data_IF_232003520304
#
_entry.id   IF_232003520304
#
_cell.length_a   1.000
_cell.length_b   1.000
_cell.length_c   1.000
_cell.angle_alpha   90.00
_cell.angle_beta   90.00
_cell.angle_gamma   90.00
#
_symmetry.space_group_name_H-M   'P 1'
#
loop_
_entity.id
_entity.type
_entity.pdbx_description
1 polymer ?
#
# COMPACT_ATOMS: atom_id res chain seq x y z
N UNK A 1 -6.99 -0.69 16.77
CA UNK A 1 -7.19 0.55 15.89
C UNK A 1 -5.55 1.07 14.79
N UNK A 2 -6.03 1.05 14.05
CA UNK A 2 -4.44 1.58 12.60
C UNK A 2 -4.91 3.14 12.69
N UNK A 3 -3.74 3.69 12.54
CA UNK A 3 -3.55 4.77 11.51
C UNK A 3 -2.46 4.86 10.22
N UNK A 4 -3.27 4.83 8.92
CA UNK A 4 -2.05 4.38 8.71
C UNK A 4 -1.91 5.65 7.59
N UNK A 5 -1.34 6.51 7.35
CA UNK A 5 -1.04 7.50 6.54
C UNK A 5 -0.63 7.07 5.12
N UNK A 6 -0.68 7.85 4.20
CA UNK A 6 -0.04 7.10 2.95
C UNK A 6 0.61 8.13 2.12
N UNK A 7 2.27 8.26 2.32
CA UNK A 7 2.88 9.50 1.40
C UNK A 7 3.57 8.34 0.54
N UNK A 8 3.01 9.30 -1.09
CA UNK A 8 3.82 8.91 -2.14
C UNK A 8 4.23 9.71 -3.37
N UNK A 9 4.61 8.90 -4.33
CA UNK A 9 5.49 9.51 -5.36
C UNK A 9 5.10 8.62 -6.47
N UNK A 10 4.92 9.24 -7.56
CA UNK A 10 4.74 8.14 -9.04
C UNK A 10 5.23 9.16 -10.01
N UNK A 11 5.74 8.76 -11.13
CA UNK A 11 5.78 8.41 -12.31
C UNK A 11 5.79 7.68 -13.31
N UNK A 12 5.63 7.65 -14.64
CA UNK A 12 5.15 6.56 -15.58
C UNK A 12 5.87 5.46 -15.36
N UNK A 13 7.45 5.64 -14.53
CA UNK A 13 8.73 4.51 -14.79
C UNK A 13 8.60 3.84 -13.22
N UNK A 14 8.65 4.76 -11.85
CA UNK A 14 8.31 4.82 -10.58
C UNK A 14 7.69 5.20 -9.76
N UNK A 15 7.65 4.61 -8.76
CA UNK A 15 6.60 5.23 -7.82
C UNK A 15 7.49 4.40 -6.24
N UNK A 16 7.26 5.74 -5.26
CA UNK A 16 8.21 5.33 -3.80
C UNK A 16 6.76 5.53 -2.77
N UNK A 17 6.73 4.71 -2.08
CA UNK A 17 5.63 5.18 -1.15
C UNK A 17 5.60 4.73 0.34
N UNK A 18 5.74 5.82 1.05
CA UNK A 18 6.16 5.93 2.70
C UNK A 18 4.61 5.73 3.63
N UNK A 19 4.38 4.66 4.19
CA UNK A 19 3.70 4.16 5.34
C UNK A 19 3.94 4.56 6.36
N UNK A 20 3.98 5.51 7.30
CA UNK A 20 4.25 5.34 8.77
C UNK A 20 3.11 4.83 9.57
N UNK A 21 3.18 3.66 9.54
CA UNK A 21 1.61 3.34 10.58
C UNK A 21 1.91 3.24 12.32
N UNK A 22 0.49 3.46 12.55
CA UNK A 22 0.83 3.77 14.02
C UNK A 22 -0.49 2.61 14.28
N UNK A 23 -0.25 1.53 15.08
CA UNK A 23 -1.12 0.50 15.63
C UNK A 23 -1.28 0.97 17.11
N UNK A 24 -2.45 0.87 16.96
CA UNK A 24 -3.17 1.22 18.65
C UNK A 24 -4.13 0.03 19.10
N UNK A 25 -3.53 -0.43 19.87
CA UNK A 25 -4.44 -1.51 20.68
C UNK A 25 -4.87 -1.02 22.13
N UNK A 26 -6.00 -1.57 22.51
CA UNK A 26 -7.28 -1.19 22.88
C UNK A 26 -7.12 -2.25 24.31
N UNK A 27 -7.41 -1.64 25.52
CA UNK A 27 -7.73 -2.53 26.66
C UNK A 27 -6.95 -2.78 27.98
N UNK A 28 -6.53 -3.75 28.58
CA UNK A 28 -6.16 -3.58 29.55
C UNK A 28 -4.84 -4.15 28.79
N UNK A 29 -4.06 -4.37 27.59
CA UNK A 29 -2.98 -4.60 27.38
C UNK A 29 -2.77 -3.73 26.19
N UNK A 30 -3.43 -3.02 25.71
CA UNK A 30 -3.62 -2.04 24.73
C UNK A 30 -2.00 -1.29 24.62
N UNK A 31 -0.96 -1.80 23.34
CA UNK A 31 -0.21 -1.09 23.61
C UNK A 31 0.17 -0.18 22.06
N UNK A 32 0.70 0.72 22.14
CA UNK A 32 0.88 1.53 20.85
C UNK A 32 2.33 1.48 20.42
N UNK A 33 2.09 0.83 18.64
CA UNK A 33 3.44 0.12 18.54
C UNK A 33 3.66 0.93 16.92
N UNK A 34 4.80 1.40 16.42
CA UNK A 34 4.96 2.13 15.24
C UNK A 34 5.81 0.97 14.08
N UNK A 35 5.19 0.98 13.26
CA UNK A 35 5.35 -0.05 12.20
C UNK A 35 5.43 0.11 10.51
N UNK A 36 6.39 1.26 10.59
CA UNK A 36 6.46 2.04 9.38
C UNK A 36 7.02 1.06 7.94
N UNK A 37 6.62 1.38 6.95
CA UNK A 37 6.27 1.04 5.61
C UNK A 37 6.78 1.39 4.66
N UNK A 38 7.84 1.04 3.73
CA UNK A 38 8.20 1.81 2.01
C UNK A 38 7.81 0.63 0.99
N UNK A 39 7.89 1.35 -0.03
CA UNK A 39 7.98 0.31 -1.64
C UNK A 39 8.82 1.48 -2.34
N UNK A 40 9.78 0.76 -3.45
CA UNK A 40 9.75 0.91 -4.25
C UNK A 40 10.09 0.34 -5.34
N UNK A 41 8.87 0.84 -5.98
CA UNK A 41 9.01 -0.36 -7.63
C UNK A 41 9.23 0.58 -8.89
N UNK A 42 9.10 -0.28 -9.92
CA UNK A 42 9.61 0.22 -11.08
C UNK A 42 8.66 -0.61 -12.00
N UNK A 43 7.93 0.07 -13.03
CA UNK A 43 7.40 -0.61 -13.71
C UNK A 43 7.77 -0.63 -15.46
N UNK A 44 7.65 -1.54 -15.96
CA UNK A 44 7.94 -1.79 -17.04
C UNK A 44 6.80 -2.36 -18.29
N UNK A 45 6.48 -1.79 -19.10
CA UNK A 45 5.57 -1.86 -19.70
C UNK A 45 3.85 -1.50 -19.21
N UNK A 46 3.24 -2.00 -20.02
CA UNK A 46 1.59 -1.58 -19.48
C UNK A 46 1.49 -2.43 -18.13
N UNK A 47 2.34 -4.45 -17.65
CA UNK A 47 1.84 -4.82 -17.20
C UNK A 47 2.68 -5.75 -16.13
N UNK A 48 3.73 -5.37 -15.91
CA UNK A 48 4.98 -5.41 -15.31
C UNK A 48 5.76 -4.62 -14.55
N UNK A 49 5.48 -4.78 -12.75
CA UNK A 49 6.39 -4.24 -12.35
C UNK A 49 7.09 -4.95 -10.93
N UNK A 50 8.86 -4.04 -11.14
CA UNK A 50 9.31 -5.12 -9.65
C UNK A 50 10.11 -3.98 -9.16
N UNK A 51 9.46 -4.16 -7.88
CA UNK A 51 9.82 -3.90 -6.48
C UNK A 51 10.67 -4.27 -5.16
N UNK A 52 10.91 -3.23 -4.42
CA UNK A 52 11.24 -3.78 -3.26
C UNK A 52 10.21 -2.86 -2.16
N UNK A 53 10.16 -3.58 -0.78
CA UNK A 53 9.13 -3.56 0.00
C UNK A 53 10.07 -3.39 1.35
N UNK A 54 9.76 -2.58 2.01
CA UNK A 54 10.69 -2.81 3.60
C UNK A 54 9.63 -2.03 4.79
N UNK A 55 9.30 -3.47 5.47
CA UNK A 55 8.56 -3.33 6.91
C UNK A 55 9.38 -3.28 8.19
N UNK A 56 8.81 -2.43 8.82
CA UNK A 56 9.39 -2.21 10.48
C UNK A 56 8.72 -3.10 11.49
N UNK A 57 8.83 -3.20 12.28
CA UNK A 57 8.34 -3.06 13.44
C UNK A 57 9.12 -2.80 14.73
N UNK A 58 9.18 -1.43 15.27
CA UNK A 58 10.16 -0.72 15.98
C UNK A 58 9.57 -0.92 17.40
N UNK A 59 8.47 -1.24 17.69
CA UNK A 59 7.38 -0.71 19.21
C UNK A 59 7.32 0.20 19.45
N UNK A 60 6.94 0.14 20.44
CA UNK A 60 6.52 1.67 21.40
C UNK A 60 7.07 2.61 20.88
N UNK A 61 6.19 3.75 20.38
CA UNK A 61 7.19 5.53 20.12
C UNK A 61 7.45 5.55 21.81
N UNK A 62 8.27 6.37 21.16
CA UNK A 62 9.38 6.70 22.85
C UNK A 62 10.07 5.65 23.73
N UNK A 63 10.03 4.69 23.37
CA UNK A 63 10.14 2.95 24.03
C UNK A 63 10.70 2.37 22.46
N UNK A 64 11.33 2.57 21.96
CA UNK A 64 11.53 1.40 20.68
C UNK A 64 12.19 0.72 21.54
N UNK A 65 11.90 -0.93 20.54
CA UNK A 65 12.44 -2.07 21.06
C UNK A 65 14.31 -1.78 20.88
N UNK A 66 15.08 -2.42 21.35
CA UNK A 66 16.60 -2.94 21.05
C UNK A 66 16.17 -3.57 19.55
N UNK A 67 17.57 -3.16 19.18
CA UNK A 67 17.34 -3.60 17.19
C UNK A 67 17.63 -5.33 17.05
N UNK A 68 18.08 -6.00 18.10
CA UNK A 68 17.56 -7.66 17.93
C UNK A 68 16.40 -8.24 18.08
N UNK A 69 15.60 -7.08 18.90
CA UNK A 69 13.99 -7.63 18.90
C UNK A 69 12.89 -6.92 18.17
N UNK A 70 13.24 -5.93 17.15
CA UNK A 70 12.74 -4.93 16.55
C UNK A 70 12.42 -6.08 15.31
N UNK A 71 11.60 -5.96 14.32
CA UNK A 71 11.30 -6.87 12.95
C UNK A 71 11.82 -5.65 12.02
N UNK A 72 12.41 -6.33 11.18
CA UNK A 72 12.82 -5.53 10.21
C UNK A 72 12.92 -6.44 9.01
N UNK A 73 12.05 -5.97 7.92
CA UNK A 73 11.61 -7.59 6.64
C UNK A 73 12.15 -6.61 5.49
N UNK A 74 13.17 -7.39 4.34
CA UNK A 74 12.89 -6.90 2.87
C UNK A 74 12.35 -7.55 2.15
N UNK A 75 11.27 -7.84 1.49
CA UNK A 75 10.62 -7.83 0.11
C UNK A 75 11.30 -7.70 -0.91
N UNK A 76 11.52 -8.68 -2.17
CA UNK A 76 11.29 -8.57 -3.67
C UNK A 76 10.03 -8.80 -4.36
N UNK A 77 9.47 -7.98 -5.13
CA UNK A 77 8.29 -7.85 -5.31
C UNK A 77 7.64 -7.62 -6.56
N UNK A 78 7.21 -8.31 -7.34
CA UNK A 78 6.97 -8.50 -8.91
C UNK A 78 5.07 -8.61 -8.76
N UNK A 79 5.50 -7.24 -9.59
CA UNK A 79 3.49 -7.33 -9.59
C UNK A 79 3.41 -7.37 -11.52
N UNK A 80 2.24 -8.32 -11.69
CA UNK A 80 2.00 -8.66 -13.07
C UNK A 80 0.77 -8.88 -13.27
N UNK A 81 -0.29 -8.77 -14.41
CA UNK A 81 -1.30 -9.27 -15.03
C UNK A 81 -1.84 -10.29 -15.74
N UNK A 82 -2.40 -10.89 -15.12
CA UNK A 82 -2.84 -12.06 -15.50
C UNK A 82 -4.32 -12.45 -15.95
N UNK A 83 -4.73 -11.79 -17.63
CA UNK A 83 -6.28 -11.57 -17.85
C UNK A 83 -6.80 -10.55 -16.84
N UNK A 84 -7.90 -10.44 -16.09
CA UNK A 84 -8.56 -9.26 -15.20
C UNK A 84 -8.32 -9.75 -13.96
N UNK A 85 -6.79 -10.41 -13.35
CA UNK A 85 -6.20 -10.53 -12.08
C UNK A 85 -5.18 -9.85 -12.28
N UNK A 86 -4.96 -8.91 -11.25
CA UNK A 86 -3.86 -8.45 -10.98
C UNK A 86 -2.95 -9.43 -9.79
N UNK A 87 -1.81 -9.60 -10.13
CA UNK A 87 -1.28 -10.58 -8.95
C UNK A 87 0.43 -9.73 -8.50
N UNK A 88 0.09 -9.37 -7.30
CA UNK A 88 1.25 -9.12 -6.29
C UNK A 88 2.29 -10.36 -6.09
N UNK A 89 3.17 -10.79 -6.24
CA UNK A 89 4.48 -11.81 -5.56
C UNK A 89 5.57 -11.33 -5.16
N UNK A 90 5.60 -11.76 -3.88
CA UNK A 90 6.67 -11.19 -3.02
C UNK A 90 7.67 -12.48 -2.45
N UNK A 91 8.84 -12.19 -2.04
CA UNK A 91 9.97 -12.96 -1.67
C UNK A 91 10.57 -12.29 0.12
N UNK A 92 10.46 -12.18 0.73
CA UNK A 92 10.50 -11.76 1.91
C UNK A 92 12.08 -11.83 2.69
N UNK A 93 13.16 -11.53 3.44
CA UNK A 93 14.02 -11.63 4.06
C UNK A 93 14.54 -11.18 5.41
N UNK A 94 13.81 -11.68 6.30
CA UNK A 94 14.16 -11.05 7.63
C UNK A 94 15.47 -10.36 7.74
N UNK A 95 15.87 -9.46 8.12
CA UNK A 95 17.31 -8.30 8.28
C UNK A 95 17.97 -9.15 9.75
N UNK A 96 16.50 -9.07 11.01
CA UNK A 96 16.95 -9.52 12.27
C UNK A 96 16.56 -10.32 13.06
N UNK A 97 17.39 -10.61 14.27
CA UNK A 97 16.75 -11.80 14.91
C UNK A 97 15.22 -11.81 15.19
N UNK A 98 14.25 -10.68 15.72
CA UNK A 98 13.61 -10.13 15.74
C UNK A 98 12.33 -10.66 14.68
N UNK A 99 12.81 -10.67 13.28
CA UNK A 99 12.42 -11.00 12.03
C UNK A 99 12.38 -12.80 11.44
N UNK A 100 10.93 -12.83 10.52
CA UNK A 100 11.12 -14.28 10.20
C UNK A 100 12.04 -14.39 9.22
N UNK A 101 12.50 -15.56 9.16
CA UNK A 101 13.98 -15.47 8.38
C UNK A 101 13.47 -15.39 7.04
N UNK A 102 12.57 -16.29 6.47
CA UNK A 102 11.98 -16.10 4.89
C UNK A 102 10.16 -15.82 4.92
N UNK A 103 9.76 -15.48 4.20
CA UNK A 103 8.10 -14.83 4.24
C UNK A 103 8.18 -15.04 2.59
N UNK A 104 6.81 -15.64 1.97
CA UNK A 104 6.04 -15.33 0.84
C UNK A 104 5.10 -14.70 1.06
N UNK A 105 5.05 -14.00 0.27
CA UNK A 105 3.38 -13.59 -0.12
C UNK A 105 2.66 -13.17 -1.50
N UNK A 106 1.28 -13.89 -1.69
CA UNK A 106 0.94 -13.43 -2.78
C UNK A 106 -0.61 -12.55 -2.54
N UNK A 107 -0.78 -11.50 -3.20
CA UNK A 107 -1.75 -10.56 -3.36
C UNK A 107 -2.68 -11.33 -4.76
N UNK A 108 -3.92 -11.28 -5.06
CA UNK A 108 -4.85 -11.86 -5.96
C UNK A 108 -5.88 -10.28 -6.13
N UNK A 109 -5.67 -9.69 -6.84
CA UNK A 109 -6.74 -8.50 -6.97
C UNK A 109 -7.62 -9.18 -8.57
N UNK A 110 -9.14 -9.16 -8.30
CA UNK A 110 -10.06 -9.22 -9.18
C UNK A 110 -10.88 -7.76 -9.18
N UNK A 111 -10.92 -6.86 -10.33
CA UNK A 111 -12.38 -6.08 -10.70
C UNK A 111 -13.08 -6.37 -10.83
N UNK A 112 -14.46 -7.30 -9.98
CA UNK A 112 -15.70 -7.23 -10.36
C UNK A 112 -16.36 -6.05 -11.30
N UNK A 113 -16.52 -6.62 -12.19
CA UNK A 113 -17.86 -5.88 -13.03
C UNK A 113 -18.81 -5.32 -12.37
N UNK A 114 -18.86 -4.12 -11.60
CA UNK A 114 -20.44 -3.63 -10.65
C UNK A 114 -21.19 -3.69 -12.18
N UNK A 115 -21.97 -4.31 -12.30
CA UNK A 115 -23.48 -3.69 -13.68
C UNK A 115 -24.34 -2.83 -12.18
N UNK A 116 -23.29 -1.44 -12.39
CA UNK A 116 -24.06 -0.25 -11.87
C UNK A 116 -23.94 0.87 -12.79
N UNK A 117 -24.81 1.14 -13.64
CA UNK A 117 -25.21 2.53 -14.47
C UNK A 117 -24.52 3.80 -13.49
N UNK A 118 -23.61 4.77 -14.12
CA UNK A 118 -23.13 5.59 -13.45
C UNK A 118 -24.73 6.38 -13.03
N UNK A 119 -25.04 6.61 -12.00
CA UNK A 119 -26.20 7.83 -11.65
C UNK A 119 -25.17 8.96 -11.84
N UNK A 120 -25.60 10.25 -13.16
CA UNK A 120 -25.95 10.71 -13.27
C UNK A 120 -26.49 12.02 -12.04
N UNK A 121 -25.24 12.33 -11.61
CA UNK A 121 -25.84 13.03 -10.23
C UNK A 121 -26.66 14.31 -10.62
N UNK A 122 -27.81 14.04 -10.97
CA UNK A 122 -28.75 15.67 -11.24
C UNK A 122 -28.34 16.56 -10.72
N UNK A 123 -27.90 17.74 -11.34
CA UNK A 123 -27.96 19.26 -11.55
C UNK A 123 -26.92 19.91 -10.13
N UNK A 124 -26.13 20.46 -10.61
CA UNK A 124 -25.00 21.67 -10.86
C UNK A 124 -25.07 21.91 -11.82
N UNK A 125 -25.36 22.92 -12.94
CA UNK A 125 -24.56 23.39 -14.00
C UNK A 125 -23.43 24.26 -13.28
N UNK A 126 -22.52 23.67 -13.92
CA UNK A 126 -20.93 24.76 -13.97
C UNK A 126 -21.54 25.48 -14.77
N UNK A 127 -21.03 26.69 -14.34
CA UNK A 127 -20.56 27.78 -15.74
C UNK A 127 -19.30 27.51 -17.04
N UNK A 128 -19.76 27.81 -17.85
CA UNK A 128 -18.88 27.74 -19.15
C UNK A 128 -17.83 28.39 -19.73
N UNK A 129 -16.19 27.80 -18.57
CA UNK A 129 -14.95 28.22 -19.00
C UNK A 129 -13.86 27.51 -17.74
N UNK A 130 -13.87 26.61 -18.01
CA UNK A 130 -12.51 25.93 -17.38
C UNK A 130 -12.49 24.62 -17.82
N UNK A 131 -11.37 24.49 -19.25
CA UNK A 131 -10.58 23.34 -19.46
C UNK A 131 -9.81 23.26 -18.45
N UNK A 132 -9.68 22.34 -17.24
CA UNK A 132 -8.61 21.71 -17.02
C UNK A 132 -8.63 20.31 -16.86
N UNK A 133 -7.86 19.73 -17.59
CA UNK A 133 -7.77 18.21 -17.53
C UNK A 133 -7.09 17.75 -16.20
N UNK A 134 -7.88 17.58 -15.62
CA UNK A 134 -7.40 16.44 -14.02
C UNK A 134 -8.19 15.37 -14.27
N UNK A 135 -7.31 14.25 -14.63
CA UNK A 135 -7.33 12.37 -14.31
C UNK A 135 -8.01 12.71 -12.48
N UNK A 136 -8.88 12.91 -12.45
CA UNK A 136 -9.63 12.42 -10.79
C UNK A 136 -9.81 10.72 -11.11
N UNK A 137 -8.53 10.22 -10.42
CA UNK A 137 -8.68 8.91 -9.53
C UNK A 137 -9.37 8.93 -8.43
N UNK A 138 -10.58 8.83 -8.08
CA UNK A 138 -11.23 9.06 -7.06
C UNK A 138 -10.61 8.31 -5.83
N UNK A 139 -10.59 9.29 -4.75
CA UNK A 139 -10.51 8.55 -3.79
C UNK A 139 -11.75 7.50 -2.82
N UNK A 140 -12.06 7.23 -3.57
CA UNK A 140 -13.02 5.69 -3.27
C UNK A 140 -12.45 4.32 -3.66
N UNK A 141 -11.77 4.27 -4.90
CA UNK A 141 -11.15 3.15 -4.95
C UNK A 141 -10.20 2.42 -3.80
N UNK A 142 -9.64 3.87 -3.04
CA UNK A 142 -8.63 3.48 -2.19
C UNK A 142 -8.97 3.04 -0.86
N UNK A 143 -10.78 3.20 -0.86
CA UNK A 143 -10.84 2.71 0.55
C UNK A 143 -11.49 1.28 0.43
N UNK A 144 -11.69 0.47 -0.22
CA UNK A 144 -11.96 -0.78 -0.07
C UNK A 144 -10.93 -1.69 -0.53
N UNK A 145 -9.78 -1.02 -0.71
CA UNK A 145 -8.95 -2.69 -0.74
C UNK A 145 -7.93 -2.35 0.02
N UNK A 146 -7.51 -3.46 1.45
CA UNK A 146 -6.55 -3.17 1.99
C UNK A 146 -5.67 -2.73 2.47
N UNK A 147 -4.98 -2.83 1.39
CA UNK A 147 -3.54 -3.59 0.39
C UNK A 147 -3.42 -2.34 -0.80
N UNK A 148 -4.26 -1.30 -1.21
CA UNK A 148 -4.05 -0.46 -2.25
C UNK A 148 -2.95 0.34 -2.25
N UNK A 149 -2.28 0.23 -0.94
CA UNK A 149 -1.13 1.05 -0.71
C UNK A 149 0.03 0.30 -1.17
N UNK A 150 0.00 -1.21 -1.31
CA UNK A 150 1.20 -1.83 -2.32
C UNK A 150 1.27 -1.70 -3.63
N UNK A 151 0.46 -0.54 -4.17
CA UNK A 151 0.53 -1.33 -5.80
C UNK A 151 0.86 0.58 -6.57
#
# INVERSE_FOLDING_TARGET
MEIRPIVGWRNPQWEFIVNPIVDLGFGRFGDIDFVPAARLARTFGKDLAFGLEYYTDLGRPGSFLPFEQQSHQLFGVVDFKVGDVDVDFGLGYGLTPGSDRFVAKTILTYALPVAGKPEESAGIKAPPNLRSSTRQTSAIEMASDPFAWMR
#
